data_IF_230303243633
#
_entry.id   IF_230303243633
#
_cell.length_a   1.000
_cell.length_b   1.000
_cell.length_c   1.000
_cell.angle_alpha   90.00
_cell.angle_beta   90.00
_cell.angle_gamma   90.00
#
_symmetry.space_group_name_H-M   'P 1'
#
loop_
_entity.id
_entity.type
_entity.pdbx_description
1 polymer ?
#
# COMPACT_ATOMS: atom_id res chain seq x y z
N UNK A 1 23.79 -1.80 -31.18
CA UNK A 1 22.71 -1.50 -31.45
C UNK A 1 21.95 -1.25 -30.22
N UNK A 2 21.65 -0.22 -30.09
CA UNK A 2 20.81 0.20 -28.58
C UNK A 2 19.22 -0.38 -28.70
N UNK A 3 18.76 -1.23 -27.85
CA UNK A 3 18.00 -2.00 -27.65
C UNK A 3 16.88 -0.69 -27.55
N UNK A 4 15.87 -0.47 -28.00
CA UNK A 4 14.62 0.62 -27.39
C UNK A 4 14.39 0.84 -26.17
N UNK A 5 14.48 1.56 -25.26
CA UNK A 5 14.20 1.54 -23.83
C UNK A 5 12.44 1.48 -24.03
N UNK A 6 11.84 -0.14 -23.50
CA UNK A 6 11.23 -0.25 -23.60
C UNK A 6 10.90 0.61 -22.42
N UNK A 7 9.03 0.87 -22.88
CA UNK A 7 8.05 1.94 -21.85
C UNK A 7 8.15 0.69 -20.68
N UNK A 8 7.69 1.32 -19.43
CA UNK A 8 7.67 0.95 -18.39
C UNK A 8 6.14 -0.25 -18.31
N UNK A 9 6.26 -1.53 -17.89
CA UNK A 9 4.62 -2.13 -18.45
C UNK A 9 3.81 -1.90 -16.72
N UNK A 10 2.69 -1.82 -16.64
CA UNK A 10 2.12 -1.36 -15.59
C UNK A 10 0.36 -2.10 -15.95
N UNK A 11 0.29 -2.62 -14.88
CA UNK A 11 -0.73 -3.94 -14.75
C UNK A 11 -2.07 -2.54 -13.63
N UNK A 12 -3.28 -3.62 -13.75
CA UNK A 12 -3.94 -2.82 -12.94
C UNK A 12 -5.08 -3.99 -12.46
N UNK A 13 -5.42 -4.33 -11.20
CA UNK A 13 -6.26 -4.96 -10.76
C UNK A 13 -7.46 -3.87 -9.79
N UNK A 14 -8.60 -4.93 -9.56
CA UNK A 14 -10.11 -4.21 -9.33
C UNK A 14 -10.64 -2.70 -9.63
N UNK A 15 -10.09 -2.31 -10.85
CA UNK A 15 -9.92 -1.03 -11.24
C UNK A 15 -10.88 -1.84 -12.95
N UNK A 16 -12.30 -1.41 -12.50
CA UNK A 16 -13.27 -1.25 -13.98
C UNK A 16 -13.83 -0.06 -14.67
N UNK A 17 -14.97 -0.37 -16.14
CA UNK A 17 -15.04 0.54 -16.74
C UNK A 17 -14.59 2.12 -17.12
N UNK A 18 -15.20 2.99 -16.14
CA UNK A 18 -14.62 4.71 -17.20
C UNK A 18 -13.51 4.75 -16.06
N UNK A 19 -12.95 4.32 -14.72
CA UNK A 19 -12.59 4.41 -13.46
C UNK A 19 -10.92 3.93 -14.76
N UNK A 20 -11.00 2.48 -14.86
CA UNK A 20 -10.00 2.18 -16.36
C UNK A 20 -9.88 2.85 -17.28
N UNK A 21 -10.20 3.04 -17.86
CA UNK A 21 -10.45 4.41 -18.95
C UNK A 21 -9.25 5.36 -18.60
N UNK A 22 -9.90 6.06 -17.31
CA UNK A 22 -9.26 7.28 -16.86
C UNK A 22 -7.70 7.18 -16.30
N UNK A 23 -7.57 5.82 -16.32
CA UNK A 23 -6.13 5.52 -16.15
C UNK A 23 -5.54 5.11 -17.20
N UNK A 24 -5.75 4.49 -17.67
CA UNK A 24 -5.07 4.17 -19.25
C UNK A 24 -4.91 5.49 -19.88
N UNK A 25 -5.72 6.21 -20.08
CA UNK A 25 -5.33 7.54 -20.43
C UNK A 25 -4.36 8.22 -20.03
N UNK A 26 -3.99 8.10 -18.74
CA UNK A 26 -3.47 8.84 -17.91
C UNK A 26 -1.86 8.18 -17.85
N UNK A 27 -1.85 6.98 -17.86
CA UNK A 27 -0.68 6.19 -17.87
C UNK A 27 0.28 6.38 -19.98
N UNK A 28 -0.83 6.46 -20.72
CA UNK A 28 0.20 6.90 -22.12
C UNK A 28 0.13 7.80 -21.88
N UNK A 29 0.01 9.24 -21.21
CA UNK A 29 0.36 10.63 -21.06
C UNK A 29 1.96 10.83 -20.40
N UNK A 30 1.81 9.50 -19.14
CA UNK A 30 3.56 9.16 -18.81
C UNK A 30 4.20 8.74 -19.65
N UNK A 31 4.14 8.07 -20.70
CA UNK A 31 4.98 7.30 -21.12
C UNK A 31 5.08 6.04 -20.59
N UNK A 32 4.11 5.10 -19.92
CA UNK A 32 3.90 3.96 -19.32
C UNK A 32 2.80 3.15 -20.44
N UNK A 33 3.12 1.79 -20.29
CA UNK A 33 2.46 0.79 -21.04
C UNK A 33 1.84 0.13 -20.30
N UNK A 34 0.24 0.25 -20.78
CA UNK A 34 -0.81 -0.73 -19.72
C UNK A 34 -1.11 -2.11 -20.42
N UNK A 35 -0.93 -3.18 -19.40
CA UNK A 35 -1.45 -4.12 -19.50
C UNK A 35 -2.19 -4.68 -18.86
N UNK A 36 -3.31 -5.35 -19.43
CA UNK A 36 -4.70 -5.96 -18.44
C UNK A 36 -4.40 -7.35 -17.71
N UNK A 37 -3.44 -7.77 -18.04
CA UNK A 37 -2.16 -8.90 -17.28
C UNK A 37 -1.51 -8.57 -16.81
N UNK A 38 -1.18 -9.99 -15.71
CA UNK A 38 0.05 -9.86 -15.11
C UNK A 38 1.25 -10.58 -15.72
N UNK A 39 1.84 -9.71 -16.87
CA UNK A 39 3.14 -10.36 -16.62
C UNK A 39 4.29 -10.47 -16.54
N UNK A 40 5.86 -11.14 -16.70
CA UNK A 40 6.98 -10.91 -16.38
C UNK A 40 7.32 -9.60 -16.82
N UNK A 41 6.87 -8.75 -17.55
CA UNK A 41 7.72 -7.46 -17.77
C UNK A 41 6.63 -6.58 -16.84
N UNK A 42 5.65 -6.65 -16.23
CA UNK A 42 4.60 -5.63 -15.61
C UNK A 42 5.98 -5.61 -14.18
N UNK A 43 5.94 -3.89 -14.11
CA UNK A 43 6.75 -3.45 -13.06
C UNK A 43 6.23 -2.99 -11.96
N UNK A 44 5.05 -2.28 -12.11
CA UNK A 44 4.09 -1.77 -10.94
C UNK A 44 2.25 -2.50 -11.38
N UNK A 45 2.07 -2.76 -10.03
CA UNK A 45 0.21 -3.14 -9.97
C UNK A 45 -0.40 -1.69 -9.32
N UNK A 46 -1.39 -1.64 -10.03
CA UNK A 46 -2.14 -0.38 -9.79
C UNK A 46 -3.35 -1.31 -9.16
N UNK A 47 -3.56 -1.21 -7.91
CA UNK A 47 -4.82 -1.85 -7.17
C UNK A 47 -6.16 -0.59 -6.98
N UNK A 48 -6.77 -1.17 -7.43
CA UNK A 48 -8.20 -0.06 -7.33
C UNK A 48 -8.55 -1.01 -5.65
N UNK A 49 -9.43 0.43 -5.45
CA UNK A 49 -10.71 0.21 -4.03
C UNK A 49 -11.59 -0.75 -3.68
N UNK A 50 -11.79 -1.01 -4.75
CA UNK A 50 -12.77 -2.30 -5.08
C UNK A 50 -11.83 -3.69 -4.85
N UNK A 51 -10.64 -3.56 -5.02
CA UNK A 51 -9.81 -4.81 -4.83
C UNK A 51 -9.77 -5.56 -3.67
N UNK A 52 -10.39 -6.77 -3.55
CA UNK A 52 -10.54 -8.10 -2.56
C UNK A 52 -9.52 -8.43 -2.23
N UNK A 53 -8.93 -8.85 -1.05
CA UNK A 53 -7.94 -9.11 -0.60
C UNK A 53 -7.49 -10.56 -1.13
N UNK A 54 -8.37 -11.28 -1.72
CA UNK A 54 -8.07 -13.08 -2.53
C UNK A 54 -7.66 -12.52 -3.86
N UNK A 55 -7.28 -11.46 -4.28
CA UNK A 55 -6.93 -10.78 -5.91
C UNK A 55 -5.57 -11.70 -6.14
N UNK A 56 -6.06 -12.54 -7.07
CA UNK A 56 -4.78 -13.54 -7.25
C UNK A 56 -3.60 -12.76 -8.20
N UNK A 57 -3.52 -11.34 -8.94
CA UNK A 57 -2.76 -10.62 -9.57
C UNK A 57 -2.01 -9.94 -8.44
N UNK A 58 -2.44 -9.62 -7.31
CA UNK A 58 -2.09 -8.85 -5.81
C UNK A 58 -1.25 -9.94 -5.31
N UNK A 59 -1.34 -11.03 -5.66
CA UNK A 59 -0.67 -11.88 -4.39
C UNK A 59 0.85 -12.18 -5.10
N UNK A 60 0.62 -12.48 -6.87
CA UNK A 60 1.48 -12.80 -7.48
C UNK A 60 2.61 -11.33 -7.81
N UNK A 61 1.96 -10.41 -7.63
CA UNK A 61 2.92 -8.73 -7.67
C UNK A 61 3.43 -8.99 -6.67
N UNK A 62 2.89 -8.86 -4.89
CA UNK A 62 3.61 -8.72 -4.06
C UNK A 62 4.70 -10.37 -3.56
N UNK A 63 4.69 -11.29 -3.98
CA UNK A 63 5.56 -12.37 -4.03
C UNK A 63 6.54 -12.30 -5.03
N UNK A 64 6.30 -11.09 -6.04
CA UNK A 64 7.22 -10.97 -6.91
C UNK A 64 8.31 -9.87 -6.38
N UNK A 65 7.91 -9.16 -5.35
CA UNK A 65 8.32 -7.67 -4.87
C UNK A 65 8.01 -6.42 -6.00
N UNK A 66 7.12 -6.61 -6.74
CA UNK A 66 6.62 -5.58 -7.23
C UNK A 66 5.73 -4.38 -6.36
N UNK A 67 6.26 -3.20 -6.79
CA UNK A 67 5.57 -1.90 -6.21
C UNK A 67 4.00 -2.99 -6.24
N UNK A 68 2.95 -2.40 -4.96
CA UNK A 68 1.69 -2.60 -5.19
C UNK A 68 1.39 -0.88 -5.14
N UNK A 69 0.87 -0.39 -6.07
CA UNK A 69 0.20 0.68 -5.30
C UNK A 69 -0.82 1.71 -5.48
N UNK A 70 -1.60 2.68 -4.85
CA UNK A 70 -3.39 2.82 -5.14
C UNK A 70 -3.72 3.38 -6.53
N UNK A 71 -4.75 3.68 -6.62
CA UNK A 71 -5.39 4.53 -8.18
C UNK A 71 -4.43 5.79 -7.91
N UNK A 72 -4.45 6.63 -7.12
CA UNK A 72 -3.64 7.92 -6.65
C UNK A 72 -2.23 7.96 -6.93
N UNK A 73 -1.58 7.03 -7.41
CA UNK A 73 -0.24 7.06 -8.14
C UNK A 73 -0.27 8.10 -9.32
N UNK A 74 -1.51 7.28 -10.08
CA UNK A 74 -1.74 7.98 -11.38
C UNK A 74 -2.77 9.01 -11.36
N UNK A 75 -3.65 9.43 -10.49
CA UNK A 75 -4.52 10.53 -10.13
C UNK A 75 -3.68 11.88 -10.15
N UNK A 76 -2.37 11.69 -8.76
CA UNK A 76 -1.69 12.34 -8.84
C UNK A 76 -0.72 13.22 -9.69
N UNK A 77 -0.70 12.30 -10.54
CA UNK A 77 0.69 12.82 -12.01
C UNK A 77 1.98 11.98 -10.94
N UNK A 78 1.88 11.55 -10.55
CA UNK A 78 3.04 10.41 -9.98
C UNK A 78 3.53 9.46 -10.52
N UNK A 79 3.53 9.37 -11.58
CA UNK A 79 3.61 7.87 -12.42
C UNK A 79 5.13 7.20 -12.96
N UNK A 80 6.09 8.37 -11.93
CA UNK A 80 7.30 8.21 -12.03
C UNK A 80 7.56 7.12 -11.06
N UNK A 81 8.84 6.18 -11.28
CA UNK A 81 8.96 4.55 -10.31
C UNK A 81 9.04 5.31 -8.95
N UNK A 82 10.23 6.26 -9.03
CA UNK A 82 10.41 6.41 -7.25
C UNK A 82 9.80 7.15 -6.57
N UNK A 83 8.27 7.24 -6.99
CA UNK A 83 7.35 7.62 -5.78
C UNK A 83 6.51 6.41 -5.90
N UNK A 84 6.50 5.25 -6.15
CA UNK A 84 5.73 4.46 -5.92
C UNK A 84 5.42 3.56 -4.62
N UNK A 85 6.38 4.10 -3.51
CA UNK A 85 6.50 3.91 -2.03
C UNK A 85 5.65 4.87 -1.03
N UNK A 86 5.12 5.83 -2.23
CA UNK A 86 4.46 6.81 -0.92
C UNK A 86 3.05 6.15 -1.44
N UNK A 87 2.57 5.91 -2.64
CA UNK A 87 0.92 4.85 -2.75
C UNK A 87 1.27 3.88 -2.42
N UNK A 88 1.86 2.92 -2.12
CA UNK A 88 2.51 1.34 -1.65
C UNK A 88 0.92 1.13 -0.88
N UNK A 89 0.27 0.15 -0.92
CA UNK A 89 -1.13 -0.24 -0.57
C UNK A 89 -0.90 -1.15 0.61
N UNK A 90 0.34 -1.76 0.77
CA UNK A 90 0.59 -2.36 2.03
C UNK A 90 1.10 -1.68 3.10
N UNK A 91 1.69 0.07 3.13
CA UNK A 91 1.91 1.05 3.95
C UNK A 91 1.12 1.94 4.07
N UNK A 92 -0.64 1.77 3.23
CA UNK A 92 -1.70 1.95 3.47
C UNK A 92 -2.41 1.62 4.55
N UNK A 93 -3.18 2.78 5.48
CA UNK A 93 -3.78 2.56 6.93
C UNK A 93 -5.50 2.98 5.77
N UNK A 94 -5.72 2.94 4.86
CA UNK A 94 -6.83 3.48 4.40
C UNK A 94 -7.75 2.24 4.85
N UNK A 95 -9.22 2.79 5.65
CA UNK A 95 -10.45 1.69 5.61
C UNK A 95 -9.49 0.47 6.67
N UNK A 96 -8.45 0.14 7.24
CA UNK A 96 -8.09 -0.49 8.12
C UNK A 96 -8.58 0.11 9.80
N UNK A 97 -8.61 -1.05 10.19
CA UNK A 97 -9.16 -0.43 11.76
C UNK A 97 -7.83 -0.59 12.39
N UNK A 98 -7.23 0.70 12.97
CA UNK A 98 -6.17 0.65 14.23
C UNK A 98 -6.51 0.38 15.74
N UNK A 99 -6.23 -0.54 16.39
CA UNK A 99 -6.92 -0.39 17.53
C UNK A 99 -5.35 -0.13 18.28
N UNK A 100 -5.52 0.08 19.56
CA UNK A 100 -4.26 0.46 20.50
C UNK A 100 -4.25 0.16 21.77
N UNK A 101 -3.36 -0.65 22.54
CA UNK A 101 -3.47 -0.76 23.98
C UNK A 101 -2.13 -0.47 24.59
N UNK A 102 -1.45 -0.08 25.85
CA UNK A 102 -0.60 0.27 26.84
C UNK A 102 0.08 1.78 26.52
N UNK A 103 -0.61 2.28 25.64
CA UNK A 103 -0.10 3.59 25.22
C UNK A 103 -0.75 4.78 26.36
N UNK A 104 0.09 5.76 26.55
CA UNK A 104 -0.44 7.07 27.24
C UNK A 104 -0.90 7.64 26.20
N UNK A 105 -2.12 8.82 26.97
CA UNK A 105 -2.57 9.70 26.46
C UNK A 105 -2.02 10.65 24.96
N UNK A 106 -0.98 10.64 25.36
CA UNK A 106 -0.60 11.83 24.27
C UNK A 106 0.15 10.54 23.09
N UNK A 107 0.04 9.50 23.36
CA UNK A 107 1.11 8.56 22.14
C UNK A 107 -0.51 8.39 21.41
N UNK A 108 -1.75 7.62 22.53
CA UNK A 108 -3.01 7.57 21.95
C UNK A 108 -3.76 8.68 20.81
N UNK A 109 -2.77 9.91 21.43
CA UNK A 109 -4.11 11.36 20.57
C UNK A 109 -2.78 11.09 19.38
N UNK A 110 -1.20 10.90 19.27
CA UNK A 110 -0.81 10.88 17.90
C UNK A 110 -1.29 9.89 17.19
N UNK A 111 -1.53 8.52 17.56
CA UNK A 111 -2.03 7.36 16.55
C UNK A 111 -3.42 8.13 16.24
N UNK A 112 -4.22 8.23 16.91
CA UNK A 112 -5.48 9.39 16.29
C UNK A 112 -5.43 9.74 15.48
N UNK A 113 -4.50 11.13 15.27
CA UNK A 113 -4.75 11.66 14.29
C UNK A 113 -4.08 10.87 13.37
N UNK A 114 -2.99 10.44 12.79
CA UNK A 114 -2.44 9.79 12.19
C UNK A 114 -3.28 8.69 11.41
N UNK A 115 -4.17 7.98 12.18
CA UNK A 115 -5.14 7.31 11.51
C UNK A 115 -6.31 8.04 10.69
N UNK A 116 -6.89 9.56 11.15
CA UNK A 116 -7.47 10.55 10.55
C UNK A 116 -6.37 11.46 9.37
N UNK A 117 -5.27 10.80 9.49
CA UNK A 117 -4.88 11.14 8.11
C UNK A 117 -4.77 10.43 7.33
N UNK A 118 -4.80 9.13 7.47
CA UNK A 118 -4.48 7.78 6.51
C UNK A 118 -5.88 7.17 6.45
N UNK A 119 -7.20 7.99 6.49
CA UNK A 119 -8.49 7.29 5.97
C UNK A 119 -9.17 5.98 6.71
N UNK A 120 -8.02 6.09 8.03
CA UNK A 120 -8.07 4.76 8.66
C UNK A 120 -9.37 5.10 10.07
N UNK A 121 -9.71 3.85 10.26
CA UNK A 121 -10.93 3.71 11.83
C UNK A 121 -9.59 3.62 13.00
N UNK A 122 -9.82 4.52 14.04
CA UNK A 122 -8.93 4.01 15.12
C UNK A 122 -10.00 3.55 16.05
N UNK A 123 -9.75 2.74 17.00
CA UNK A 123 -10.29 2.51 18.27
C UNK A 123 -9.29 2.15 19.93
N UNK A 124 -9.90 2.84 20.32
CA UNK A 124 -9.12 2.83 22.01
C UNK A 124 -9.06 1.35 22.56
N UNK A 125 -9.56 0.20 21.90
CA UNK A 125 -9.83 -0.97 22.45
C UNK A 125 -9.47 -1.80 21.68
N UNK A 126 -9.00 -3.18 21.46
CA UNK A 126 -9.06 -4.27 20.45
C UNK A 126 -9.98 -5.10 20.27
N UNK A 127 -10.21 -5.36 18.74
CA UNK A 127 -11.45 -5.51 18.52
C UNK A 127 -11.27 -6.58 17.56
N UNK A 128 -12.12 -7.88 16.73
CA UNK A 128 -12.15 -8.47 16.19
C UNK A 128 -11.85 -7.97 14.69
N UNK A 129 -12.31 -7.16 14.32
CA UNK A 129 -12.11 -6.22 13.34
C UNK A 129 -10.24 -5.90 12.97
N UNK A 130 -9.52 -5.40 14.05
CA UNK A 130 -8.28 -4.66 14.07
C UNK A 130 -7.64 -5.26 12.87
N UNK A 131 -7.49 -4.54 12.20
CA UNK A 131 -5.97 -5.07 10.60
C UNK A 131 -4.79 -4.32 11.66
N UNK A 132 -4.74 -3.39 12.45
CA UNK A 132 -3.27 -2.93 13.10
C UNK A 132 -3.33 -2.79 14.26
N UNK A 133 -2.50 -3.42 15.27
CA UNK A 133 -2.37 -3.44 16.16
C UNK A 133 -1.00 -2.64 16.82
N UNK A 134 -1.43 -1.60 17.59
CA UNK A 134 0.24 -0.26 17.93
C UNK A 134 -0.28 -0.63 19.75
N UNK A 135 0.78 -1.11 20.30
CA UNK A 135 1.09 -1.35 21.51
C UNK A 135 3.00 -0.55 22.27
N UNK A 136 2.66 -0.23 22.92
CA UNK A 136 3.66 0.20 23.96
C UNK A 136 5.17 -0.98 23.99
N UNK A 137 6.14 -0.75 24.20
CA UNK A 137 7.17 -1.81 24.21
C UNK A 137 6.99 -2.52 25.29
N UNK A 138 6.48 -2.16 26.34
CA UNK A 138 6.56 -2.40 27.67
C UNK A 138 4.84 -3.56 27.72
N UNK A 139 4.49 -2.76 27.35
CA UNK A 139 2.81 -4.03 26.56
C UNK A 139 3.32 -4.98 25.79
N UNK A 140 3.77 -5.08 25.07
CA UNK A 140 4.43 -5.98 23.68
C UNK A 140 5.76 -7.41 24.19
N UNK A 141 5.42 -6.71 25.38
CA UNK A 141 6.40 -8.10 26.03
C UNK A 141 7.46 -8.33 25.49
N UNK A 142 8.38 -7.76 25.03
CA UNK A 142 9.58 -8.26 24.34
C UNK A 142 11.16 -8.00 25.00
N UNK A 143 10.95 -9.28 26.23
CA UNK A 143 12.40 -9.17 26.83
C UNK A 143 13.51 -8.93 25.50
N UNK A 144 14.04 -7.57 25.54
CA UNK A 144 15.42 -7.44 25.08
C UNK A 144 15.83 -8.56 25.40
N UNK A 145 16.86 -9.39 24.47
CA UNK A 145 17.90 -10.39 25.12
C UNK A 145 19.11 -9.35 25.46
N UNK A 146 19.19 -9.74 27.00
CA UNK A 146 20.05 -9.37 27.67
C UNK A 146 21.27 -9.28 27.58
N UNK A 147 22.32 -8.00 27.00
CA UNK A 147 23.41 -7.65 26.27
C UNK A 147 23.94 -8.52 27.76
N UNK A 148 24.65 -9.49 27.64
CA UNK A 148 25.66 -9.84 28.60
C UNK A 148 27.12 -9.10 28.32
N UNK A 149 27.20 -8.19 28.68
CA UNK A 149 28.47 -7.51 29.00
C UNK A 149 29.20 -8.26 29.89
N UNK A 150 30.35 -8.76 29.46
CA UNK A 150 31.75 -9.43 30.03
C UNK A 150 32.21 -8.54 31.42
#
# INVERSE_FOLDING_TARGET
>A
MEVPATRPEVTTTGIYGEELSVIRQRLLHSDLCWCGDLTSRTQVLIVGSATCAASRKLSVARMRGLPCVSIEWVTDGACAMEFTGRFDIGRSLTGKEVCTTGLHHLERERVQAACGACHATYNATLTRHCGLLVASAAALGFTSPSASLR
#
